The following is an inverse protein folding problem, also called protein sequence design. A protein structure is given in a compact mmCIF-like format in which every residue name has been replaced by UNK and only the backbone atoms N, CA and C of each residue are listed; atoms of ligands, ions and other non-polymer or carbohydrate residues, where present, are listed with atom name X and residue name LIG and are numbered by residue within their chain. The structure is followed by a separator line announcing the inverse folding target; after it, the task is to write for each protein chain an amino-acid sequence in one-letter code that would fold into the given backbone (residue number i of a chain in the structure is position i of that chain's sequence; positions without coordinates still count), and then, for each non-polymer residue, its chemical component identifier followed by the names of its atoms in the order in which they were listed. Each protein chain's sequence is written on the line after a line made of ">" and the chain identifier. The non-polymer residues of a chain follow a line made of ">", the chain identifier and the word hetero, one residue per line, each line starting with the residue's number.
data_IF_890517529118
#
_entry.id   IF_890517529118
#
_cell.length_a   1.000
_cell.length_b   1.000
_cell.length_c   1.000
_cell.angle_alpha   90.00
_cell.angle_beta   90.00
_cell.angle_gamma   90.00
#
_symmetry.space_group_name_H-M   'P 1'
#
loop_
_entity.id
_entity.type
_entity.pdbx_description
1 polymer ?
#
# COMPACT_ATOMS: atom_id res chain seq x y z
N UNK A 1 -0.75 102.10 32.62
CA UNK A 1 -1.30 100.76 32.34
C UNK A 1 -0.93 100.37 31.31
N UNK A 2 0.41 99.46 31.23
CA UNK A 2 0.69 98.67 30.49
C UNK A 2 0.57 96.96 30.10
N UNK A 3 -0.18 96.89 29.28
CA UNK A 3 -1.06 95.66 28.86
C UNK A 3 0.36 94.59 29.26
N UNK A 4 -0.73 93.36 29.60
CA UNK A 4 0.86 92.11 29.69
C UNK A 4 0.87 91.00 28.56
N UNK A 5 1.65 90.61 27.52
CA UNK A 5 2.04 90.13 26.56
C UNK A 5 1.19 88.81 27.00
N UNK A 6 0.64 88.29 26.05
CA UNK A 6 0.63 86.35 26.29
C UNK A 6 1.73 85.79 26.37
N UNK A 7 2.09 85.12 27.15
CA UNK A 7 2.94 83.68 27.09
C UNK A 7 2.98 83.25 26.01
N UNK A 8 4.12 82.57 25.70
CA UNK A 8 4.28 81.90 24.32
C UNK A 8 4.44 80.10 25.25
N UNK A 9 3.79 79.44 24.30
CA UNK A 9 3.48 77.66 24.86
C UNK A 9 4.25 77.30 25.07
N UNK A 10 4.97 76.78 25.95
CA UNK A 10 6.24 75.92 26.40
C UNK A 10 6.09 74.58 25.70
N UNK A 11 7.26 74.65 24.53
CA UNK A 11 7.20 73.23 23.37
C UNK A 11 7.60 72.18 24.15
N UNK A 12 6.56 71.37 23.95
CA UNK A 12 6.46 70.13 24.75
C UNK A 12 6.96 69.24 24.01
N UNK A 13 8.82 69.64 24.07
CA UNK A 13 9.54 68.79 23.20
C UNK A 13 10.00 67.07 23.41
N UNK A 14 9.27 66.63 24.62
CA UNK A 14 9.45 64.75 25.21
C UNK A 14 8.79 64.25 24.14
N UNK A 15 7.57 64.33 23.93
CA UNK A 15 6.31 63.85 23.66
C UNK A 15 6.32 63.67 22.27
N UNK A 16 6.90 64.29 21.48
CA UNK A 16 7.47 63.86 19.81
C UNK A 16 7.85 62.70 19.83
N UNK A 17 9.28 62.56 20.61
CA UNK A 17 10.50 61.94 20.74
C UNK A 17 9.72 60.08 21.19
N UNK A 18 9.19 60.48 22.36
CA UNK A 18 8.34 59.25 23.12
C UNK A 18 7.38 58.49 21.98
N UNK A 19 6.47 59.52 21.27
CA UNK A 19 5.86 58.41 20.08
C UNK A 19 6.77 58.13 19.12
N UNK A 20 7.42 58.43 18.17
CA UNK A 20 8.34 58.44 16.96
C UNK A 20 8.84 56.88 17.66
N UNK A 21 9.38 56.66 18.93
CA UNK A 21 10.12 55.44 19.71
C UNK A 21 9.10 54.28 19.27
N UNK A 22 7.51 54.43 20.01
CA UNK A 22 6.63 53.47 19.54
C UNK A 22 6.27 53.31 18.46
N UNK A 23 6.27 54.55 17.76
CA UNK A 23 5.91 53.81 16.19
C UNK A 23 6.78 53.32 15.77
N UNK A 24 8.06 53.30 16.12
CA UNK A 24 9.93 52.72 15.24
C UNK A 24 9.05 51.27 15.74
N UNK A 25 8.88 51.30 17.16
CA UNK A 25 9.41 49.48 18.22
C UNK A 25 7.61 49.25 17.57
N UNK A 26 6.54 49.37 17.60
CA UNK A 26 5.22 48.64 16.89
C UNK A 26 5.59 48.13 15.08
N UNK A 27 6.51 49.06 14.50
CA UNK A 27 6.91 48.99 13.04
C UNK A 27 7.88 48.12 13.28
N UNK A 28 8.53 47.57 14.07
CA UNK A 28 9.82 46.91 13.85
C UNK A 28 9.02 45.52 14.34
N UNK A 29 8.10 45.42 15.80
CA UNK A 29 7.18 43.79 15.68
C UNK A 29 6.54 43.28 14.56
N UNK A 30 5.94 43.73 14.31
CA UNK A 30 4.82 44.45 12.81
C UNK A 30 6.15 44.07 11.28
N UNK A 31 6.56 43.96 11.45
CA UNK A 31 7.76 43.66 10.58
C UNK A 31 8.78 42.72 10.65
N UNK A 32 8.98 42.24 12.11
CA UNK A 32 9.37 40.87 12.17
C UNK A 32 8.76 39.79 12.76
N UNK A 33 7.33 40.00 13.56
CA UNK A 33 5.89 38.89 12.78
C UNK A 33 5.98 38.88 11.01
N UNK A 34 6.30 39.92 10.32
CA UNK A 34 5.71 39.40 9.16
C UNK A 34 7.08 38.81 8.46
N UNK A 35 7.99 39.02 8.69
CA UNK A 35 9.03 38.13 7.84
C UNK A 35 9.60 36.82 8.88
N UNK A 36 8.82 36.61 10.20
CA UNK A 36 8.76 34.93 10.44
C UNK A 36 7.51 34.25 9.92
N UNK A 37 6.70 34.79 9.27
CA UNK A 37 5.39 34.64 8.55
C UNK A 37 5.75 33.84 7.49
N UNK A 38 6.53 35.27 6.79
CA UNK A 38 7.06 34.61 4.97
C UNK A 38 8.01 33.64 5.17
N UNK A 39 8.97 33.64 6.31
CA UNK A 39 9.64 32.08 6.58
C UNK A 39 8.83 31.43 6.52
N UNK A 40 7.86 30.95 7.49
CA UNK A 40 7.17 29.82 7.58
C UNK A 40 6.35 29.47 6.24
N UNK A 41 5.70 30.09 5.84
CA UNK A 41 5.14 29.94 4.10
C UNK A 41 6.36 29.72 3.48
N UNK A 42 7.00 29.90 3.11
CA UNK A 42 8.33 29.31 2.34
C UNK A 42 8.78 28.57 2.54
N UNK A 43 8.70 28.08 3.90
CA UNK A 43 9.33 26.62 3.97
C UNK A 43 8.41 25.30 3.76
N UNK A 44 6.99 25.95 3.83
CA UNK A 44 6.01 25.32 3.80
C UNK A 44 5.60 24.72 2.43
N UNK A 45 5.57 25.82 1.65
CA UNK A 45 5.87 25.58 -0.20
C UNK A 45 7.07 24.74 -0.77
N UNK A 46 7.86 25.04 -0.31
CA UNK A 46 8.80 24.25 -0.58
C UNK A 46 8.77 22.61 -0.03
N UNK A 47 8.78 22.23 1.13
CA UNK A 47 8.24 21.17 1.30
C UNK A 47 7.11 20.60 0.41
N UNK A 48 6.11 21.12 0.21
CA UNK A 48 4.46 20.78 -0.55
C UNK A 48 5.42 20.32 -2.49
N UNK A 49 6.00 21.58 -2.77
CA UNK A 49 6.86 21.07 -3.97
C UNK A 49 7.46 19.91 -3.67
N UNK A 50 8.54 19.72 -3.01
CA UNK A 50 9.05 18.61 -2.67
C UNK A 50 8.19 17.56 -2.92
N UNK A 51 7.13 17.47 -1.43
CA UNK A 51 6.37 16.48 -1.83
C UNK A 51 5.50 15.80 -3.14
N UNK A 52 4.90 16.76 -3.68
CA UNK A 52 4.87 16.57 -5.00
C UNK A 52 5.70 16.22 -5.93
N UNK A 53 6.77 16.69 -6.13
CA UNK A 53 8.03 15.76 -6.62
C UNK A 53 8.17 14.92 -6.63
N UNK A 54 8.05 14.49 -5.94
CA UNK A 54 8.60 12.79 -4.90
C UNK A 54 7.22 12.19 -5.45
N UNK A 55 6.03 12.85 -5.26
CA UNK A 55 4.67 11.72 -5.72
C UNK A 55 4.68 11.56 -7.28
N UNK A 56 4.99 12.42 -8.06
CA UNK A 56 5.22 12.49 -9.39
C UNK A 56 6.39 11.22 -10.17
N UNK A 57 7.47 11.41 -9.01
CA UNK A 57 8.50 10.47 -9.07
C UNK A 57 7.89 9.27 -9.31
N UNK A 58 7.06 8.73 -8.02
CA UNK A 58 6.52 7.77 -7.60
C UNK A 58 5.74 7.06 -8.91
N UNK A 59 4.47 7.82 -9.19
CA UNK A 59 3.69 7.22 -10.09
C UNK A 59 4.31 7.40 -11.83
N UNK A 60 5.36 8.00 -11.86
CA UNK A 60 6.61 7.83 -12.91
C UNK A 60 6.92 6.24 -12.90
N UNK A 61 7.28 5.84 -11.72
CA UNK A 61 8.08 4.42 -11.31
C UNK A 61 6.98 3.46 -11.60
N UNK A 62 5.76 3.84 -11.37
CA UNK A 62 4.32 2.68 -11.49
C UNK A 62 4.31 2.71 -12.88
N UNK A 63 4.24 4.10 -13.72
CA UNK A 63 4.32 3.71 -15.32
C UNK A 63 5.23 2.98 -15.68
N UNK A 64 6.43 3.03 -15.43
CA UNK A 64 8.01 2.07 -15.86
C UNK A 64 7.23 0.69 -15.68
N UNK A 65 6.74 0.46 -14.84
CA UNK A 65 6.49 -1.05 -14.07
C UNK A 65 5.42 -1.73 -15.51
N UNK A 66 4.36 -0.64 -15.63
CA UNK A 66 3.19 -1.48 -15.91
C UNK A 66 3.60 -1.59 -17.84
N UNK A 67 4.81 -0.51 -18.08
CA UNK A 67 5.59 -0.47 -19.44
C UNK A 67 6.16 -1.92 -19.51
N UNK A 68 7.07 -2.25 -18.52
CA UNK A 68 8.13 -3.30 -18.40
C UNK A 68 7.77 -4.72 -18.00
N UNK A 69 6.48 -4.51 -17.45
CA UNK A 69 5.54 -6.10 -17.41
C UNK A 69 5.22 -6.16 -18.37
N UNK A 70 4.93 -5.50 -19.76
CA UNK A 70 4.54 -5.87 -20.52
C UNK A 70 5.26 -6.01 -21.95
N UNK A 71 6.72 -5.93 -21.69
CA UNK A 71 8.08 -5.34 -22.72
C UNK A 71 7.84 -7.18 -23.78
N UNK A 72 7.58 -6.93 -24.56
CA UNK A 72 7.67 -8.51 -25.64
C UNK A 72 8.93 -8.62 -25.67
N UNK A 73 9.75 -8.27 -25.09
CA UNK A 73 11.68 -8.73 -25.15
C UNK A 73 12.05 -9.13 -23.69
N UNK A 74 12.14 -10.38 -23.55
CA UNK A 74 12.27 -10.66 -22.56
C UNK A 74 13.50 -10.33 -21.46
N UNK A 75 14.28 -9.83 -22.07
CA UNK A 75 15.02 -9.73 -21.51
C UNK A 75 15.19 -8.18 -21.26
N UNK A 76 14.38 -7.44 -20.90
CA UNK A 76 13.64 -6.26 -20.47
C UNK A 76 12.31 -6.58 -20.11
N UNK A 77 11.76 -7.58 -20.29
CA UNK A 77 10.78 -7.21 -19.01
C UNK A 77 10.85 -7.87 -17.73
N UNK A 78 10.14 -6.94 -16.75
CA UNK A 78 10.02 -7.30 -15.44
C UNK A 78 9.27 -8.46 -15.13
N UNK A 79 10.44 -8.84 -14.05
CA UNK A 79 9.21 -10.22 -13.22
C UNK A 79 8.64 -10.13 -12.38
N UNK A 80 6.86 -10.12 -12.23
CA UNK A 80 6.26 -10.15 -10.77
C UNK A 80 7.13 -11.27 -9.33
N UNK A 81 7.56 -10.73 -9.25
CA UNK A 81 8.04 -11.76 -7.92
C UNK A 81 8.85 -10.72 -7.09
N UNK A 82 8.58 -9.65 -6.64
CA UNK A 82 8.33 -9.18 -5.41
C UNK A 82 10.49 -8.06 -5.80
N UNK A 83 10.98 -8.48 -6.73
CA UNK A 83 12.27 -8.08 -6.56
C UNK A 83 12.51 -6.43 -7.05
N UNK A 84 13.58 -6.08 -6.61
CA UNK A 84 13.59 -4.63 -6.41
C UNK A 84 13.99 -4.15 -8.09
N UNK A 85 13.20 -3.29 -8.95
CA UNK A 85 13.73 -2.28 -9.94
C UNK A 85 14.30 -1.29 -9.38
N UNK A 86 15.67 -0.60 -9.48
CA UNK A 86 16.06 0.83 -9.27
C UNK A 86 16.17 2.02 -10.51
N UNK A 87 15.98 2.56 -10.73
CA UNK A 87 16.61 3.60 -11.37
C UNK A 87 16.41 5.11 -11.19
N UNK A 88 16.86 6.12 -11.91
CA UNK A 88 16.62 7.80 -11.38
C UNK A 88 15.71 8.19 -12.37
N UNK A 89 14.86 9.01 -11.94
CA UNK A 89 14.05 9.59 -12.53
C UNK A 89 14.37 11.51 -11.81
N UNK A 90 14.52 11.99 -13.04
CA UNK A 90 14.42 13.66 -12.78
C UNK A 90 15.58 13.06 -11.21
N UNK A 91 15.52 14.08 -10.65
CA UNK A 91 16.07 14.67 -8.85
C UNK A 91 15.72 13.75 -7.91
N UNK A 92 14.94 12.09 -7.97
CA UNK A 92 14.56 11.09 -7.62
C UNK A 92 15.15 10.12 -8.10
N UNK A 93 15.60 9.26 -6.63
CA UNK A 93 16.09 7.47 -6.77
C UNK A 93 14.58 6.53 -6.90
N UNK A 94 14.41 6.28 -7.44
CA UNK A 94 12.64 5.31 -7.81
C UNK A 94 12.90 3.76 -7.87
N UNK A 95 12.53 3.34 -6.76
CA UNK A 95 12.33 1.78 -6.61
C UNK A 95 11.00 1.17 -6.22
N UNK A 96 11.02 0.17 -7.43
CA UNK A 96 9.47 -0.09 -7.80
C UNK A 96 10.01 -2.04 -7.62
N UNK A 97 8.65 -2.43 -7.14
CA UNK A 97 8.35 -3.96 -6.69
C UNK A 97 7.30 -3.91 -7.53
N UNK A 98 7.29 -4.99 -7.85
CA UNK A 98 5.85 -5.63 -9.03
C UNK A 98 6.04 -7.18 -8.36
N UNK A 99 4.81 -7.43 -7.77
CA UNK A 99 4.23 -8.92 -7.33
C UNK A 99 3.06 -9.10 -7.96
N UNK A 100 3.32 -10.50 -9.09
CA UNK A 100 1.71 -11.18 -9.40
C UNK A 100 0.91 -11.67 -8.64
N UNK A 101 -0.10 -11.46 -8.65
CA UNK A 101 -1.38 -11.88 -7.97
C UNK A 101 -1.60 -13.52 -8.12
N UNK A 102 -1.34 -13.88 -8.95
CA UNK A 102 -1.63 -15.29 -9.53
C UNK A 102 -0.88 -16.21 -8.92
N UNK A 103 0.33 -15.78 -8.32
CA UNK A 103 1.52 -16.44 -7.36
C UNK A 103 0.92 -16.16 -5.52
N UNK A 104 -0.27 -15.94 -5.48
CA UNK A 104 -0.88 -15.65 -4.17
C UNK A 104 -2.28 -16.69 -3.97
N UNK A 105 -2.40 -17.17 -2.59
CA UNK A 105 -3.70 -17.70 -2.85
C UNK A 105 -5.11 -17.58 -2.65
N UNK A 106 -5.84 -17.51 -3.41
CA UNK A 106 -7.15 -16.45 -4.14
C UNK A 106 -8.23 -17.02 -2.56
N UNK A 107 -8.54 -16.00 -2.45
CA UNK A 107 -9.76 -16.13 -1.20
C UNK A 107 -11.20 -16.06 -2.09
N UNK A 108 -11.18 -16.02 -2.81
CA UNK A 108 -12.60 -16.20 -3.74
C UNK A 108 -12.72 -17.69 -4.63
N UNK A 109 -11.39 -17.34 -5.03
CA UNK A 109 -11.20 -18.80 -6.28
C UNK A 109 -10.35 -20.10 -5.61
N UNK A 110 -9.69 -19.87 -4.32
CA UNK A 110 -8.76 -20.49 -3.95
C UNK A 110 -9.42 -22.28 -3.37
N UNK A 111 -8.62 -23.58 -3.76
CA UNK A 111 -9.33 -24.66 -3.85
C UNK A 111 -9.55 -24.97 -2.26
N UNK A 112 -10.03 -25.83 -1.67
CA UNK A 112 -10.38 -26.18 -0.05
C UNK A 112 -8.80 -26.46 0.40
N UNK A 113 -8.59 -27.39 -0.33
CA UNK A 113 -7.01 -28.28 -0.35
C UNK A 113 -5.84 -26.55 -0.17
N UNK A 114 -5.69 -26.19 -1.09
CA UNK A 114 -4.96 -25.03 -0.91
C UNK A 114 -5.58 -23.83 0.27
N UNK A 115 -6.84 -23.94 0.68
CA UNK A 115 -6.94 -22.60 1.63
C UNK A 115 -6.56 -23.61 3.42
N UNK A 116 -6.60 -24.65 3.26
CA UNK A 116 -6.38 -25.65 3.87
C UNK A 116 -4.62 -25.98 4.31
N UNK A 117 -3.93 -25.74 3.07
CA UNK A 117 -2.53 -26.24 3.38
C UNK A 117 -2.06 -24.32 4.01
N UNK A 118 -2.96 -23.74 3.24
CA UNK A 118 -2.26 -22.07 3.42
C UNK A 118 -1.92 -21.97 5.14
N UNK A 119 -3.24 -22.09 5.98
CA UNK A 119 -3.26 -22.40 7.36
C UNK A 119 -2.29 -23.43 7.81
N UNK A 120 -2.36 -24.03 7.30
CA UNK A 120 -1.09 -25.02 7.96
C UNK A 120 0.14 -24.59 7.93
N UNK A 121 0.59 -24.10 6.74
CA UNK A 121 1.71 -23.49 6.52
C UNK A 121 2.25 -22.42 7.27
N UNK A 122 1.00 -21.66 7.96
CA UNK A 122 0.81 -20.90 9.11
C UNK A 122 1.01 -21.61 10.16
N UNK A 123 0.83 -22.73 10.62
CA UNK A 123 1.34 -22.84 11.93
C UNK A 123 0.07 -24.03 12.48
N UNK A 124 -1.02 -23.53 12.05
CA UNK A 124 -2.29 -24.61 12.53
C UNK A 124 -2.09 -25.73 12.59
N UNK A 125 -2.71 -26.85 13.37
CA UNK A 125 -2.55 -28.25 12.86
C UNK A 125 -3.76 -28.30 12.13
N UNK A 126 -3.80 -29.83 11.83
CA UNK A 126 -4.69 -30.46 10.63
C UNK A 126 -6.49 -29.79 11.23
N UNK A 127 -7.07 -30.24 11.91
CA UNK A 127 -8.30 -29.70 12.73
C UNK A 127 -8.18 -28.53 12.29
N UNK A 128 -7.80 -27.24 13.04
CA UNK A 128 -7.80 -26.32 12.91
C UNK A 128 -7.32 -25.42 11.79
N UNK A 129 -6.82 -26.29 11.19
CA UNK A 129 -6.92 -25.46 9.65
C UNK A 129 -7.80 -25.55 8.49
N UNK A 130 -8.26 -27.17 8.60
CA UNK A 130 -9.86 -27.33 8.10
C UNK A 130 -10.66 -26.64 8.38
N UNK A 131 -11.14 -26.52 9.33
CA UNK A 131 -11.74 -25.92 10.06
C UNK A 131 -12.11 -24.27 9.79
N UNK A 132 -10.72 -23.63 9.67
CA UNK A 132 -10.94 -22.46 9.47
C UNK A 132 -11.24 -22.44 7.91
N UNK A 133 -10.45 -23.27 7.10
CA UNK A 133 -10.36 -23.01 5.59
C UNK A 133 -12.22 -23.33 5.04
N UNK A 134 -13.25 -23.71 6.31
CA UNK A 134 -14.43 -24.02 6.04
C UNK A 134 -14.53 -22.89 6.58
N UNK A 135 -14.81 -22.46 7.30
CA UNK A 135 -15.41 -20.83 7.47
C UNK A 135 -15.01 -19.68 6.26
N UNK A 136 -13.96 -19.75 5.77
CA UNK A 136 -13.68 -19.10 4.55
C UNK A 136 -14.58 -19.55 3.50
N UNK A 137 -14.75 -20.77 3.46
CA UNK A 137 -15.99 -21.04 2.26
C UNK A 137 -17.37 -20.85 2.65
N UNK A 138 -17.73 -20.74 3.74
CA UNK A 138 -19.06 -19.91 4.41
C UNK A 138 -19.15 -19.17 4.21
N UNK A 139 -18.18 -18.15 4.03
CA UNK A 139 -18.12 -17.02 4.21
C UNK A 139 -17.93 -16.45 2.68
N UNK A 140 -17.53 -16.99 1.72
CA UNK A 140 -17.72 -16.20 0.06
C UNK A 140 -18.68 -17.01 -0.80
N UNK A 141 -19.46 -18.16 0.04
CA UNK A 141 -20.30 -18.88 -0.92
C UNK A 141 -21.97 -18.63 -0.20
N UNK A 142 -22.58 -18.38 -0.84
CA UNK A 142 -24.36 -18.22 -0.33
C UNK A 142 -24.50 -19.80 0.08
N UNK A 143 -25.14 -19.42 1.58
CA UNK A 143 -25.67 -20.88 1.78
C UNK A 143 -27.25 -20.52 1.31
N UNK A 144 -27.51 -21.81 0.90
CA UNK A 144 -28.56 -22.16 0.11
C UNK A 144 -29.19 -22.45 0.93
N UNK A 145 -29.14 -23.20 1.79
CA UNK A 145 -30.10 -24.26 3.27
C UNK A 145 -30.52 -23.06 4.45
N UNK A 146 -31.80 -23.05 4.66
CA UNK A 146 -31.77 -21.44 6.05
C UNK A 146 -31.24 -22.31 6.81
N UNK A 147 -31.63 -23.61 7.44
CA UNK A 147 -30.91 -24.48 8.62
C UNK A 147 -29.66 -24.09 8.59
N UNK A 148 -28.58 -24.31 7.69
CA UNK A 148 -27.44 -24.09 7.40
C UNK A 148 -26.87 -22.63 7.70
N UNK A 149 -27.38 -21.80 7.25
CA UNK A 149 -27.42 -20.35 7.35
C UNK A 149 -27.85 -20.08 9.11
N UNK A 150 -28.39 -20.66 9.49
CA UNK A 150 -29.26 -20.56 10.77
C UNK A 150 -28.03 -20.43 12.14
N UNK A 151 -27.48 -21.91 11.12
CA UNK A 151 -26.33 -22.86 12.38
C UNK A 151 -24.76 -21.82 12.27
N UNK A 152 -24.70 -21.78 11.06
CA UNK A 152 -23.52 -20.31 10.73
C UNK A 152 -23.85 -19.24 11.83
N UNK A 153 -24.88 -18.86 11.47
CA UNK A 153 -25.03 -17.72 12.74
C UNK A 153 -25.13 -17.72 14.07
N UNK A 154 -25.35 -18.91 14.48
CA UNK A 154 -25.11 -19.49 15.73
C UNK A 154 -23.79 -19.17 16.11
N UNK A 155 -23.20 -20.42 15.45
CA UNK A 155 -21.77 -20.32 15.15
C UNK A 155 -20.68 -19.29 15.86
N UNK A 156 -21.31 -18.17 14.74
CA UNK A 156 -20.65 -16.81 15.21
C UNK A 156 -21.16 -15.84 16.53
N UNK A 157 -21.80 -15.81 16.95
CA UNK A 157 -22.76 -15.72 18.01
C UNK A 157 -22.38 -16.38 19.49
N UNK A 158 -22.02 -17.54 19.24
CA UNK A 158 -21.45 -18.30 20.33
C UNK A 158 -20.12 -17.93 20.73
N UNK A 159 -19.13 -17.20 19.48
CA UNK A 159 -17.94 -16.51 19.40
C UNK A 159 -17.84 -15.10 19.62
N UNK A 160 -19.21 -14.76 20.44
CA UNK A 160 -19.44 -13.28 20.56
C UNK A 160 -19.64 -12.60 19.55
N UNK A 161 -19.82 -12.71 18.30
CA UNK A 161 -20.23 -11.75 16.95
C UNK A 161 -21.38 -11.96 16.72
N UNK A 162 -21.63 -10.33 16.81
CA UNK A 162 -23.11 -10.00 16.27
C UNK A 162 -23.33 -9.87 14.83
N UNK A 163 -22.08 -10.44 13.80
CA UNK A 163 -22.75 -11.08 12.72
C UNK A 163 -22.25 -12.21 12.20
N UNK A 164 -22.79 -13.11 10.95
CA UNK A 164 -22.49 -14.07 10.43
C UNK A 164 -21.73 -13.76 9.86
N UNK A 165 -21.67 -15.05 8.77
CA UNK A 165 -20.39 -15.02 7.13
C UNK A 165 -21.23 -14.11 6.45
N UNK A 166 -20.47 -13.52 5.38
CA UNK A 166 -21.06 -12.64 4.35
C UNK A 166 -22.18 -13.31 3.05
N UNK A 167 -22.12 -14.64 3.14
CA UNK A 167 -22.65 -15.53 2.04
C UNK A 167 -22.22 -14.55 0.83
N UNK A 168 -20.90 -14.17 0.45
CA UNK A 168 -20.77 -13.78 -1.28
C UNK A 168 -19.32 -13.45 -0.99
N UNK A 169 -18.53 -13.01 -2.47
CA UNK A 169 -17.49 -12.71 -2.30
C UNK A 169 -16.55 -11.95 -1.70
N UNK A 170 -15.33 -12.00 -0.83
CA UNK A 170 -14.53 -11.12 0.03
C UNK A 170 -14.31 -10.09 -1.20
N UNK A 171 -14.77 -8.47 -0.73
CA UNK A 171 -14.64 -7.72 -1.32
C UNK A 171 -12.89 -6.98 -0.88
N UNK A 172 -12.39 -7.22 0.12
CA UNK A 172 -11.06 -7.14 0.25
C UNK A 172 -9.82 -8.00 1.41
N UNK A 173 -8.81 -8.29 1.34
CA UNK A 173 -8.58 -9.11 2.03
C UNK A 173 -8.68 -9.16 3.60
N UNK A 174 -9.03 -7.60 3.99
CA UNK A 174 -9.07 -7.22 5.37
C UNK A 174 -10.15 -8.06 5.80
N UNK A 175 -11.53 -8.54 5.09
CA UNK A 175 -12.52 -9.22 5.52
C UNK A 175 -11.93 -10.49 6.30
N UNK A 176 -10.76 -11.27 5.64
CA UNK A 176 -10.83 -12.18 6.28
C UNK A 176 -10.52 -11.89 7.82
N UNK A 177 -9.89 -11.34 8.45
CA UNK A 177 -9.91 -10.86 9.83
C UNK A 177 -11.21 -11.00 10.23
N UNK A 178 -12.85 -11.06 10.11
CA UNK A 178 -13.77 -11.09 10.52
C UNK A 178 -14.28 -12.53 10.10
N UNK A 179 -13.65 -13.50 9.60
CA UNK A 179 -14.28 -15.11 9.27
C UNK A 179 -13.57 -16.02 11.20
N UNK A 180 -14.54 -16.82 11.40
CA UNK A 180 -14.50 -17.33 12.77
C UNK A 180 -13.17 -17.98 12.45
N UNK A 181 -12.69 -18.17 13.62
CA UNK A 181 -11.29 -19.04 13.86
C UNK A 181 -10.29 -17.82 13.47
N UNK A 182 -10.37 -16.98 12.73
CA UNK A 182 -9.24 -15.76 12.25
C UNK A 182 -8.64 -14.88 13.60
N UNK A 183 -7.27 -15.32 14.07
CA UNK A 183 -7.02 -14.10 15.09
C UNK A 183 -5.82 -13.04 14.03
N UNK A 184 -5.97 -12.22 14.99
CA UNK A 184 -4.97 -11.01 14.35
C UNK A 184 -3.74 -11.03 13.97
N UNK A 185 -3.00 -12.56 14.91
CA UNK A 185 -1.63 -12.49 14.33
C UNK A 185 -1.84 -13.51 13.40
N UNK A 186 -3.01 -14.53 13.04
CA UNK A 186 -2.79 -15.38 11.66
C UNK A 186 -2.98 -14.56 10.73
N UNK A 187 -4.03 -13.84 10.43
CA UNK A 187 -4.12 -12.58 9.50
C UNK A 187 -2.51 -12.44 9.20
N UNK A 188 -1.86 -11.41 10.49
CA UNK A 188 -1.28 -10.80 10.02
C UNK A 188 0.27 -11.72 9.10
N UNK A 189 0.43 -12.96 9.64
CA UNK A 189 1.08 -13.97 8.71
C UNK A 189 0.57 -14.25 7.54
N UNK A 190 -0.38 -14.42 7.15
CA UNK A 190 -1.18 -15.06 6.07
C UNK A 190 -1.45 -13.75 5.04
N UNK A 191 -1.74 -12.46 5.69
CA UNK A 191 -1.96 -11.22 4.42
C UNK A 191 -1.17 -11.04 3.97
N UNK A 192 0.33 -11.45 3.20
CA UNK A 192 1.03 -11.18 2.22
C UNK A 192 1.18 -12.28 0.97
N UNK A 193 0.37 -13.62 1.79
CA UNK A 193 0.37 -14.74 0.87
C UNK A 193 -0.66 -15.12 0.20
N UNK A 194 -1.96 -13.92 0.78
CA UNK A 194 -3.49 -14.29 -0.01
C UNK A 194 -3.76 -12.78 -0.98
N UNK A 195 -4.70 -13.21 -1.80
CA UNK A 195 -5.51 -11.94 -2.51
C UNK A 195 -6.71 -12.49 -2.83
N UNK A 196 -7.48 -11.69 -3.68
CA UNK A 196 -8.80 -11.71 -4.16
C UNK A 196 -8.87 -11.46 -5.74
N UNK A 197 -7.86 -11.41 -6.42
CA UNK A 197 -7.77 -11.31 -7.78
C UNK A 197 -7.14 -12.14 -8.46
N UNK A 198 -6.73 -13.20 -8.04
CA UNK A 198 -6.52 -13.53 -9.19
C UNK A 198 -6.72 -14.83 -10.14
N UNK A 199 -8.30 -15.22 -8.94
CA UNK A 199 -9.39 -15.78 -9.85
C UNK A 199 -8.76 -17.14 -10.19
N UNK A 200 -7.62 -17.75 -9.48
CA UNK A 200 -7.06 -19.28 -9.42
C UNK A 200 -7.29 -20.15 -8.54
N UNK A 201 -7.84 -21.15 -9.01
CA UNK A 201 -7.85 -22.04 -7.35
C UNK A 201 -6.80 -22.88 -6.78
N UNK A 202 -5.37 -22.46 -7.81
CA UNK A 202 -4.58 -22.88 -7.01
C UNK A 202 -3.23 -21.03 -7.35
N UNK A 203 -2.17 -21.04 -6.24
CA UNK A 203 -1.02 -19.85 -6.73
C UNK A 203 0.02 -20.77 -7.87
N UNK A 204 0.33 -20.07 -8.64
CA UNK A 204 1.33 -20.13 -9.60
C UNK A 204 2.76 -20.36 -8.47
N UNK A 205 2.94 -21.34 -9.20
CA UNK A 205 4.40 -22.04 -8.28
C UNK A 205 5.88 -20.92 -8.50
N UNK A 206 5.45 -20.40 -10.02
CA UNK A 206 7.14 -19.69 -10.48
C UNK A 206 6.69 -18.14 -9.61
N UNK A 207 5.98 -17.44 -9.43
CA UNK A 207 5.51 -16.29 -8.46
C UNK A 207 5.21 -16.65 -7.04
N UNK A 208 4.60 -17.60 -6.54
CA UNK A 208 4.05 -17.45 -5.17
C UNK A 208 5.11 -17.60 -3.96
N UNK A 209 4.84 -16.55 -3.09
CA UNK A 209 5.06 -16.15 -1.83
C UNK A 209 5.35 -17.38 -1.07
N UNK A 210 6.67 -17.74 -0.09
CA UNK A 210 6.89 -18.45 0.23
C UNK A 210 6.26 -19.55 1.27
N UNK A 211 4.51 -18.59 1.90
CA UNK A 211 3.57 -19.31 2.66
C UNK A 211 2.81 -20.04 1.59
N UNK A 212 2.42 -19.47 0.40
CA UNK A 212 1.49 -19.82 -0.65
C UNK A 212 2.33 -20.94 -1.66
N UNK A 213 3.54 -20.88 -1.66
CA UNK A 213 3.89 -22.09 -2.05
C UNK A 213 3.67 -23.17 -1.34
N UNK A 214 3.83 -23.32 -0.04
CA UNK A 214 4.05 -24.47 0.76
C UNK A 214 2.20 -24.64 0.72
N UNK A 215 1.55 -23.97 0.60
CA UNK A 215 -0.39 -24.17 0.20
C UNK A 215 -0.43 -25.32 -0.52
N UNK A 216 0.33 -25.12 -1.34
CA UNK A 216 -0.03 -25.99 -2.57
C UNK A 216 -0.18 -27.69 -2.11
N UNK A 217 -1.72 -27.96 -2.35
CA UNK A 217 -1.61 -29.67 -2.04
C UNK A 217 -0.22 -30.85 -2.69
N UNK A 218 0.35 -31.74 -2.16
CA UNK A 218 1.57 -32.32 -2.49
C UNK A 218 2.82 -31.70 -2.61
N UNK A 219 3.31 -30.15 -2.51
CA UNK A 219 4.30 -29.83 -2.01
C UNK A 219 5.29 -30.33 -1.41
N UNK A 220 6.84 -31.22 -1.83
CA UNK A 220 7.40 -31.37 -0.53
C UNK A 220 8.48 -30.47 -0.06
N UNK A 221 8.87 -30.68 0.56
CA UNK A 221 10.27 -29.71 1.29
C UNK A 221 11.47 -29.35 -0.38
N UNK A 222 11.57 -31.11 -0.85
CA UNK A 222 12.40 -31.05 -1.99
C UNK A 222 12.10 -29.82 -3.07
N UNK A 223 10.64 -30.12 -3.39
CA UNK A 223 9.93 -29.51 -4.46
C UNK A 223 10.16 -27.87 -4.19
N UNK A 224 9.98 -27.72 -2.90
CA UNK A 224 9.89 -26.10 -2.89
C UNK A 224 11.81 -25.69 -2.90
N UNK A 225 12.85 -26.47 -2.28
CA UNK A 225 14.17 -25.94 -2.18
C UNK A 225 13.83 -25.88 -3.72
N UNK A 226 14.11 -26.88 -4.63
CA UNK A 226 14.04 -26.75 -6.04
C UNK A 226 13.58 -25.94 -6.79
N UNK A 227 12.45 -25.01 -6.58
CA UNK A 227 11.81 -24.30 -6.96
C UNK A 227 12.55 -22.87 -6.55
N UNK A 228 13.14 -22.92 -5.25
CA UNK A 228 13.76 -21.73 -4.64
C UNK A 228 14.80 -21.50 -5.31
N UNK A 229 15.98 -22.87 -5.38
CA UNK A 229 16.62 -22.52 -6.70
C UNK A 229 16.49 -22.50 -7.97
N UNK A 230 15.61 -22.84 -8.44
CA UNK A 230 15.31 -22.76 -9.89
C UNK A 230 14.90 -21.07 -9.74
N UNK A 231 14.00 -20.50 -9.16
CA UNK A 231 14.02 -18.99 -9.32
C UNK A 231 15.45 -18.03 -8.83
N UNK A 232 16.13 -18.54 -8.18
CA UNK A 232 17.70 -17.96 -8.08
C UNK A 232 18.53 -18.09 -9.18
N UNK A 233 18.52 -18.91 -9.49
CA UNK A 233 19.34 -18.94 -11.34
C UNK A 233 18.44 -18.55 -12.17
N UNK A 234 17.56 -18.47 -11.94
CA UNK A 234 16.24 -17.07 -12.92
C UNK A 234 16.48 -15.99 -13.17
N UNK A 235 16.17 -15.44 -11.60
CA UNK A 235 16.52 -14.10 -11.22
C UNK A 235 18.06 -13.82 -11.79
N UNK A 236 19.54 -14.51 -11.94
CA UNK A 236 20.45 -14.60 -12.13
C UNK A 236 20.32 -14.43 -14.22
N UNK A 237 19.34 -14.78 -14.41
CA UNK A 237 19.73 -14.60 -16.28
C UNK A 237 18.20 -13.96 -16.71
N UNK A 238 18.66 -12.76 -17.29
CA UNK A 238 17.16 -12.27 -17.68
C UNK A 238 16.59 -12.37 -18.92
N UNK A 239 17.34 -13.73 -19.55
CA UNK A 239 16.65 -14.62 -20.67
C UNK A 239 15.52 -15.20 -20.57
N UNK A 240 15.51 -16.12 -19.10
CA UNK A 240 14.42 -16.98 -18.11
C UNK A 240 13.46 -16.07 -17.85
N UNK A 241 12.86 -15.65 -18.47
CA UNK A 241 11.09 -14.52 -17.95
C UNK A 241 10.40 -16.07 -17.96
N UNK A 242 9.77 -15.71 -17.00
CA UNK A 242 8.31 -16.65 -16.38
C UNK A 242 7.63 -15.57 -16.86
N UNK A 243 6.44 -16.35 -17.66
CA UNK A 243 5.26 -15.29 -18.01
C UNK A 243 4.31 -14.97 -16.62
N UNK A 244 4.61 -13.46 -16.81
CA UNK A 244 3.59 -12.91 -15.56
C UNK A 244 2.43 -13.01 -15.63
N UNK A 245 1.98 -13.49 -14.54
CA UNK A 245 0.09 -13.36 -14.79
C UNK A 245 -0.30 -11.64 -14.98
N UNK A 246 -1.68 -11.62 -15.22
CA UNK A 246 -2.34 -10.36 -15.71
C UNK A 246 -2.42 -9.34 -14.77
N UNK A 247 -2.82 -9.48 -13.25
CA UNK A 247 -3.13 -8.76 -11.90
C UNK A 247 -1.49 -8.97 -11.05
N UNK A 248 -1.40 -7.54 -10.94
CA UNK A 248 0.05 -7.32 -10.38
C UNK A 248 -0.09 -5.88 -9.48
N UNK A 249 0.12 -6.41 -8.15
CA UNK A 249 0.29 -5.56 -7.14
C UNK A 249 1.85 -4.67 -7.05
N UNK A 250 1.75 -3.42 -7.33
CA UNK A 250 3.15 -2.25 -7.78
C UNK A 250 3.21 -1.69 -6.94
N UNK A 251 4.63 -1.55 -6.00
CA UNK A 251 5.20 -0.28 -4.76
C UNK A 251 6.26 0.09 -5.66
N UNK A 252 5.70 1.43 -5.79
CA UNK A 252 6.68 2.45 -6.27
C UNK A 252 7.07 3.53 -5.30
N UNK A 253 8.50 3.37 -4.95
CA UNK A 253 9.20 4.38 -3.93
C UNK A 253 10.13 5.38 -4.53
N UNK A 254 9.99 6.84 -4.37
CA UNK A 254 10.56 7.54 -4.59
C UNK A 254 10.85 8.46 -3.53
N UNK A 255 12.41 8.35 -3.35
CA UNK A 255 13.78 9.63 -2.73
C UNK A 255 13.98 10.65 -3.43
N UNK A 256 13.64 11.75 -2.64
CA UNK A 256 14.43 12.65 -3.16
C UNK A 256 16.29 13.25 -2.74
N UNK A 257 16.84 14.16 -3.22
CA UNK A 257 18.08 14.60 -2.34
C UNK A 257 17.87 14.64 -1.07
N UNK A 258 16.36 15.64 -0.62
CA UNK A 258 16.68 16.36 0.67
C UNK A 258 16.00 15.47 1.43
N UNK A 259 15.85 14.04 0.93
CA UNK A 259 15.38 12.94 1.96
C UNK A 259 13.49 12.77 2.08
N UNK A 260 12.92 13.43 1.03
CA UNK A 260 11.35 13.57 0.64
C UNK A 260 11.41 12.30 0.19
N UNK A 261 10.38 11.51 1.01
CA UNK A 261 9.81 10.43 0.11
C UNK A 261 8.37 10.23 0.12
N UNK A 262 8.06 9.65 -0.92
CA UNK A 262 6.96 9.33 -1.67
C UNK A 262 6.66 8.04 -1.65
N UNK A 263 5.54 7.24 -1.28
CA UNK A 263 5.12 5.59 -1.82
C UNK A 263 3.74 5.56 -2.14
N UNK A 264 3.78 4.86 -3.96
CA UNK A 264 2.30 4.62 -4.25
C UNK A 264 2.34 3.17 -4.46
N UNK A 265 1.03 2.44 -4.26
CA UNK A 265 0.74 1.05 -3.97
C UNK A 265 -0.49 0.89 -5.14
N UNK A 266 -0.44 0.51 -6.19
CA UNK A 266 -1.71 0.00 -6.86
C UNK A 266 -1.53 -1.53 -7.42
N UNK A 267 -2.80 -2.01 -7.03
CA UNK A 267 -3.14 -3.37 -7.83
C UNK A 267 -4.06 -3.03 -9.38
N UNK A 268 -3.10 -3.47 -10.32
CA UNK A 268 -3.67 -3.45 -12.11
C UNK A 268 -3.77 -4.95 -12.15
N UNK A 269 -4.58 -4.83 -13.34
CA UNK A 269 -4.50 -5.85 -14.02
C UNK A 269 -4.43 -5.66 -15.59
N UNK A 270 -3.89 -6.08 -16.17
CA UNK A 270 -3.03 -5.50 -17.68
C UNK A 270 -4.00 -6.28 -18.54
N UNK A 271 -4.42 -5.48 -19.70
CA UNK A 271 -5.56 -6.12 -20.41
C UNK A 271 -4.71 -6.03 -21.83
N UNK A 272 -4.47 -7.04 -22.38
CA UNK A 272 -3.86 -6.88 -23.96
C UNK A 272 -5.13 -6.82 -24.55
N UNK A 273 -4.89 -5.85 -25.74
CA UNK A 273 -5.68 -5.50 -26.66
C UNK A 273 -6.92 -4.84 -27.02
N UNK A 274 -6.70 -4.25 -25.36
CA UNK A 274 -8.18 -3.16 -25.53
C UNK A 274 -7.69 -1.91 -25.69
N UNK A 275 -8.55 -0.85 -25.48
CA UNK A 275 -8.35 0.55 -25.69
C UNK A 275 -7.45 0.99 -24.50
N UNK A 276 -7.70 0.16 -23.38
CA UNK A 276 -7.18 0.43 -21.81
C UNK A 276 -6.62 -0.15 -22.00
N UNK A 277 -4.84 -0.05 -21.81
CA UNK A 277 -3.74 -1.41 -21.97
C UNK A 277 -3.88 -2.08 -20.09
N UNK A 278 -4.87 -1.21 -19.38
CA UNK A 278 -4.80 -1.75 -17.95
C UNK A 278 -5.74 -1.36 -16.87
N UNK A 279 -6.23 -1.83 -15.85
CA UNK A 279 -7.30 -1.49 -15.34
C UNK A 279 -6.63 -0.98 -13.90
N UNK A 280 -7.23 0.18 -13.00
CA UNK A 280 -6.62 -0.10 -11.91
C UNK A 280 -7.74 -0.71 -10.61
N UNK A 281 -7.54 -1.50 -9.92
CA UNK A 281 -8.06 -2.66 -9.05
C UNK A 281 -8.44 -1.65 -7.84
N UNK A 282 -6.82 -1.16 -7.14
CA UNK A 282 -7.11 -0.41 -6.20
C UNK A 282 -5.70 0.58 -6.00
N UNK A 283 -6.03 1.89 -5.40
CA UNK A 283 -5.02 2.71 -5.38
C UNK A 283 -4.63 3.27 -4.20
N UNK A 284 -3.92 3.11 -3.48
CA UNK A 284 -3.38 3.73 -2.09
C UNK A 284 -1.96 4.46 -2.35
N UNK A 285 -2.07 5.66 -1.08
CA UNK A 285 -0.74 6.21 -1.49
C UNK A 285 -0.32 6.46 0.13
N UNK A 286 1.12 6.49 0.46
CA UNK A 286 1.86 6.21 1.95
C UNK A 286 2.00 4.67 2.06
N UNK A 287 2.66 4.93 3.07
CA UNK A 287 2.71 3.75 3.65
C UNK A 287 1.12 2.90 4.60
N UNK A 288 1.15 1.80 4.31
CA UNK A 288 0.11 1.21 4.80
C UNK A 288 0.69 0.28 6.00
N UNK A 289 0.59 0.50 7.23
CA UNK A 289 0.54 -0.05 8.60
C UNK A 289 0.47 -1.57 8.48
#
# INVERSE_FOLDING_TARGET
>A
MKPALPGLPTRQRGVALLLVLWACTLLAILLGGYAALARTEGLQARYQFAQTQAHYAAEAGLMRALYALQDPQPARRWTGDGRPYAFDYDRAKVVVRAIDEGGKVDLNAGSPEVLRGLFQAAGLNATEAQALAGHVLDWRNPTVLEGDAASQRAAYKAAGRDYGPRGGPFASIEELQMVLGMTPALYRQVAPAVTIWAGTASPDPNTAPPLALAAIPGMTPAQLEQIRAARQRNAADPRLVLNNGTTHSIRSEATLADGTRAILRATIRLQAGQAQPYLVLRWQEGEAE
#
